data_IF_583172134614
#
_entry.id   IF_583172134614
#
_cell.length_a   1.000
_cell.length_b   1.000
_cell.length_c   1.000
_cell.angle_alpha   90.00
_cell.angle_beta   90.00
_cell.angle_gamma   90.00
#
_symmetry.space_group_name_H-M   'P 1'
#
loop_
_entity.id
_entity.type
_entity.pdbx_description
1 polymer ?
#
# COMPACT_ATOMS: atom_id res chain seq x y z
N UNK A 1 37.60 -15.38 -36.40
CA UNK A 1 37.25 -14.46 -35.69
C UNK A 1 35.90 -14.98 -35.21
N UNK A 2 35.76 -15.02 -34.09
CA UNK A 2 34.64 -16.02 -33.07
C UNK A 2 34.04 -14.36 -32.48
N UNK A 3 32.49 -14.33 -33.06
CA UNK A 3 31.47 -13.44 -31.86
C UNK A 3 31.38 -14.57 -31.17
N UNK A 4 31.39 -14.07 -29.95
CA UNK A 4 31.12 -14.78 -28.76
C UNK A 4 29.47 -14.44 -28.72
N UNK A 5 28.17 -15.32 -28.61
CA UNK A 5 27.05 -14.85 -28.20
C UNK A 5 26.22 -13.85 -28.43
N UNK A 6 24.95 -14.20 -29.34
CA UNK A 6 24.05 -13.54 -29.62
C UNK A 6 23.44 -14.19 -27.75
N UNK A 7 23.19 -12.80 -26.93
CA UNK A 7 22.05 -12.69 -26.31
C UNK A 7 20.90 -12.39 -26.53
N UNK A 8 20.25 -13.75 -25.56
CA UNK A 8 18.69 -13.56 -25.90
C UNK A 8 18.25 -11.90 -25.49
N UNK A 9 17.79 -10.87 -26.48
CA UNK A 9 16.75 -10.01 -25.86
C UNK A 9 15.79 -10.45 -25.22
N UNK A 10 16.07 -10.84 -24.23
CA UNK A 10 14.72 -11.61 -23.28
C UNK A 10 14.69 -9.79 -22.36
N UNK A 11 13.49 -9.37 -23.16
CA UNK A 11 12.65 -8.20 -22.68
C UNK A 11 11.24 -9.03 -21.65
N UNK A 12 11.58 -10.01 -21.09
CA UNK A 12 11.53 -10.51 -20.09
C UNK A 12 12.47 -10.29 -18.71
N UNK A 13 12.86 -8.80 -18.49
CA UNK A 13 13.20 -9.12 -16.92
C UNK A 13 11.98 -8.55 -16.42
N UNK A 14 12.00 -9.19 -15.47
CA UNK A 14 10.51 -8.72 -14.19
C UNK A 14 11.69 -7.80 -13.44
N UNK A 15 11.61 -6.37 -13.95
CA UNK A 15 12.21 -5.38 -12.70
C UNK A 15 11.81 -5.87 -11.45
N UNK A 16 13.00 -6.69 -10.81
CA UNK A 16 12.97 -7.16 -9.06
C UNK A 16 12.38 -5.67 -8.63
N UNK A 17 11.46 -5.47 -8.47
CA UNK A 17 11.23 -4.26 -6.93
C UNK A 17 10.81 -5.43 -5.83
N UNK A 18 10.91 -7.15 -5.64
CA UNK A 18 10.53 -7.43 -4.49
C UNK A 18 10.88 -6.78 -3.44
N UNK A 19 11.36 -5.90 -2.99
CA UNK A 19 11.25 -4.94 -1.52
C UNK A 19 11.03 -3.11 -1.26
N UNK A 20 10.34 -3.06 -2.85
CA UNK A 20 10.41 -1.46 -2.58
C UNK A 20 8.77 -1.24 -1.80
N UNK A 21 9.08 -0.80 -0.57
CA UNK A 21 7.48 -0.40 -0.09
C UNK A 21 7.02 0.97 -0.81
N UNK A 22 6.38 0.34 -1.62
CA UNK A 22 5.08 1.49 -2.46
C UNK A 22 4.70 2.44 -1.41
N UNK A 23 4.46 4.26 -1.89
CA UNK A 23 3.81 5.14 -1.17
C UNK A 23 2.55 4.84 -1.82
N UNK A 24 1.07 4.90 -1.86
CA UNK A 24 -0.29 5.34 -2.24
C UNK A 24 -0.33 6.61 -1.97
N UNK A 25 -0.62 7.21 -2.70
CA UNK A 25 -1.25 8.70 -2.06
C UNK A 25 -2.85 8.20 -2.16
N UNK A 26 -3.47 9.53 -1.32
CA UNK A 26 -5.03 9.67 -1.32
C UNK A 26 -5.56 8.41 -2.20
N UNK A 27 -5.73 8.49 -3.11
CA UNK A 27 -6.95 8.51 -4.03
C UNK A 27 -6.63 6.83 -4.48
N UNK A 28 -5.16 5.89 -4.04
CA UNK A 28 -5.18 4.50 -4.04
C UNK A 28 -5.58 3.80 -2.72
N UNK A 29 -5.66 4.69 -1.52
CA UNK A 29 -5.90 4.14 -0.24
C UNK A 29 -6.95 4.37 -0.55
N UNK A 30 -8.30 5.43 -0.77
CA UNK A 30 -9.48 5.44 -0.96
C UNK A 30 -10.07 4.47 -1.61
N UNK A 31 -9.33 3.90 -2.46
CA UNK A 31 -9.86 2.78 -3.86
C UNK A 31 -9.51 1.38 -2.85
N UNK A 32 -8.23 1.17 -2.26
CA UNK A 32 -8.86 0.06 -1.60
C UNK A 32 -9.10 -0.32 -0.36
N UNK A 33 -9.06 0.76 0.49
CA UNK A 33 -10.04 0.86 1.96
C UNK A 33 -11.38 0.89 1.91
N UNK A 34 -12.19 1.20 0.05
CA UNK A 34 -13.03 1.76 -0.36
C UNK A 34 -14.25 2.21 0.89
N UNK A 35 -12.77 3.60 1.29
CA UNK A 35 -13.72 4.68 2.68
C UNK A 35 -13.84 5.90 2.05
N UNK A 36 -14.53 6.96 2.57
CA UNK A 36 -14.64 8.05 2.05
C UNK A 36 -13.77 9.12 2.89
N UNK A 37 -13.29 10.04 2.04
CA UNK A 37 -12.64 10.97 2.95
C UNK A 37 -12.71 11.60 3.95
N UNK A 38 -13.92 11.54 4.49
CA UNK A 38 -14.23 12.04 6.16
C UNK A 38 -13.94 10.37 7.05
N UNK A 39 -14.63 9.53 6.54
CA UNK A 39 -14.31 8.77 7.28
C UNK A 39 -12.48 8.41 7.53
N UNK A 40 -11.81 8.53 6.51
CA UNK A 40 -10.03 8.14 6.23
C UNK A 40 -9.80 8.98 7.66
N UNK A 41 -10.23 10.49 7.38
CA UNK A 41 -9.94 11.51 8.36
C UNK A 41 -10.11 11.41 9.56
N UNK A 42 -11.46 10.90 9.86
CA UNK A 42 -11.97 10.31 11.51
C UNK A 42 -11.17 9.09 11.71
N UNK A 43 -10.44 8.39 10.90
CA UNK A 43 -10.04 6.96 11.29
C UNK A 43 -8.36 7.73 12.13
N UNK A 44 -7.93 8.24 10.90
CA UNK A 44 -6.49 8.87 11.09
C UNK A 44 -6.32 10.01 12.44
N UNK A 45 -7.58 10.14 13.18
CA UNK A 45 -7.79 11.26 14.11
C UNK A 45 -8.31 10.75 15.49
N UNK A 46 -8.86 9.26 15.44
CA UNK A 46 -9.17 8.27 15.97
C UNK A 46 -7.31 7.34 16.95
N UNK A 47 -6.88 7.66 15.36
CA UNK A 47 -5.84 6.97 15.48
C UNK A 47 -5.45 4.94 15.32
N UNK A 48 -7.31 4.54 14.55
CA UNK A 48 -6.99 3.65 13.87
C UNK A 48 -6.12 3.43 12.40
N UNK A 49 -6.09 4.58 11.60
CA UNK A 49 -5.65 4.32 10.31
C UNK A 49 -4.28 5.25 10.21
N UNK A 50 -3.44 4.40 9.47
CA UNK A 50 -2.02 4.27 9.43
C UNK A 50 -1.90 6.01 9.27
N UNK A 51 -0.70 6.88 10.35
CA UNK A 51 -0.44 8.26 9.84
C UNK A 51 -0.21 8.42 8.13
N UNK A 52 -0.50 9.72 7.75
CA UNK A 52 0.09 10.25 6.27
C UNK A 52 1.62 10.71 6.04
N UNK A 53 2.28 9.65 5.66
CA UNK A 53 4.04 9.98 5.50
C UNK A 53 3.61 11.29 4.33
N UNK A 54 4.74 12.43 4.73
CA UNK A 54 4.76 13.31 4.02
C UNK A 54 6.04 13.33 2.85
N UNK A 55 5.94 12.59 2.02
CA UNK A 55 7.83 12.33 0.77
C UNK A 55 8.38 13.31 0.17
N UNK A 56 7.15 14.68 0.14
CA UNK A 56 8.07 15.65 -0.61
C UNK A 56 7.84 16.86 0.91
N UNK A 57 7.66 17.33 1.74
CA UNK A 57 7.58 18.12 2.23
C UNK A 57 6.36 19.27 2.46
N UNK A 58 5.56 18.86 1.49
CA UNK A 58 4.75 19.92 1.12
C UNK A 58 3.02 19.36 1.42
N UNK A 59 2.19 19.62 0.69
CA UNK A 59 0.21 18.93 0.56
C UNK A 59 0.60 17.98 0.08
N UNK A 60 0.97 17.28 -0.41
CA UNK A 60 1.42 15.73 -0.79
C UNK A 60 1.34 14.73 0.71
N UNK A 61 0.17 14.50 0.90
CA UNK A 61 0.02 13.19 1.83
C UNK A 61 0.23 11.95 0.74
N UNK A 62 1.16 10.81 1.30
CA UNK A 62 1.01 9.61 1.22
C UNK A 62 1.02 8.35 2.12
N UNK A 63 0.69 7.13 1.81
CA UNK A 63 0.58 6.14 2.40
C UNK A 63 1.52 5.13 2.14
N UNK A 64 2.32 3.92 3.23
CA UNK A 64 2.75 3.06 2.74
C UNK A 64 1.66 2.12 2.56
N UNK A 65 2.44 1.79 1.48
CA UNK A 65 1.32 0.28 0.76
C UNK A 65 0.90 -1.17 2.03
N UNK A 66 2.18 -0.89 2.94
CA UNK A 66 2.20 -2.45 4.09
C UNK A 66 1.46 -1.81 5.08
N UNK A 67 1.12 -0.88 5.34
CA UNK A 67 0.39 0.04 6.43
C UNK A 67 -1.21 -0.18 6.13
N UNK A 68 -1.15 -0.03 4.43
CA UNK A 68 -2.74 0.46 4.44
C UNK A 68 -2.97 -1.41 4.44
N UNK A 69 -2.25 -2.36 3.68
CA UNK A 69 -2.79 -3.82 3.73
C UNK A 69 -2.85 -4.60 5.53
N UNK A 70 -1.66 -3.82 6.23
CA UNK A 70 -1.68 -4.39 7.62
C UNK A 70 -3.10 -4.00 8.13
N UNK A 71 -3.71 -2.48 7.40
CA UNK A 71 -5.28 -2.55 8.55
C UNK A 71 -6.42 -2.98 8.08
N UNK A 72 -6.25 -3.24 6.68
CA UNK A 72 -7.48 -3.92 6.07
C UNK A 72 -7.79 -5.45 6.61
N UNK A 73 -5.72 -6.09 6.85
CA UNK A 73 -6.39 -6.96 7.73
C UNK A 73 -6.19 -6.99 9.22
N UNK A 74 -6.17 -5.90 9.92
CA UNK A 74 -6.74 -6.00 11.18
C UNK A 74 -8.11 -5.73 11.16
N UNK A 75 -8.66 -5.00 10.23
CA UNK A 75 -10.21 -4.39 10.43
C UNK A 75 -10.89 -5.74 9.90
N UNK A 76 -10.88 -6.53 8.85
CA UNK A 76 -10.91 -8.14 9.01
C UNK A 76 -10.87 -9.02 10.31
N UNK A 77 -9.78 -9.24 10.81
CA UNK A 77 -9.64 -9.81 11.99
C UNK A 77 -10.07 -9.18 13.27
N UNK A 78 -10.76 -7.67 13.41
CA UNK A 78 -11.16 -7.38 14.37
C UNK A 78 -13.06 -7.87 13.63
N UNK A 79 -13.30 -8.01 12.57
CA UNK A 79 -14.55 -8.65 12.18
C UNK A 79 -15.02 -9.71 12.28
N UNK A 80 -13.53 -10.48 12.11
CA UNK A 80 -14.03 -11.93 12.55
C UNK A 80 -14.13 -12.68 14.09
N UNK A 81 -12.88 -11.61 14.81
CA UNK A 81 -12.87 -11.73 16.08
C UNK A 81 -14.49 -11.33 16.75
N UNK A 82 -15.20 -10.52 16.53
CA UNK A 82 -16.43 -10.31 16.68
C UNK A 82 -17.60 -10.99 16.19
N UNK A 83 -17.15 -11.86 15.41
CA UNK A 83 -18.21 -12.97 15.17
C UNK A 83 -18.63 -14.51 16.58
N UNK A 84 -16.72 -14.33 16.94
CA UNK A 84 -16.40 -15.59 17.69
C UNK A 84 -17.58 -15.04 18.91
N UNK A 85 -17.99 -14.24 19.54
CA UNK A 85 -18.51 -13.94 20.84
C UNK A 85 -20.30 -13.77 20.85
N UNK A 86 -20.77 -14.20 18.91
CA UNK A 86 -22.07 -14.43 19.03
C UNK A 86 -22.98 -15.64 19.34
#
# INVERSE_FOLDING_TARGET
>A
MAYPQSLPTSNDQPHGNRTYRRLLKRKQVLDRTSLSNTVMYQLIAEGRFPQPVKPTGGRASAWVEEEVDQYIASCIALRDANEVNA
#
